data_IF_685261557728
#
_entry.id   IF_685261557728
#
_cell.length_a   1.000
_cell.length_b   1.000
_cell.length_c   1.000
_cell.angle_alpha   90.00
_cell.angle_beta   90.00
_cell.angle_gamma   90.00
#
_symmetry.space_group_name_H-M   'P 1'
#
loop_
_entity.id
_entity.type
_entity.pdbx_description
1 polymer ?
#
# COMPACT_ATOMS: atom_id res chain seq x y z
N UNK A 1 18.78 -3.18 46.57
CA UNK A 1 17.45 -3.42 46.13
C UNK A 1 17.37 -2.30 45.05
N UNK A 2 17.91 -2.58 43.97
CA UNK A 2 17.44 -1.11 42.64
C UNK A 2 16.78 -1.74 42.27
N UNK A 3 15.44 -1.37 42.24
CA UNK A 3 13.93 -1.68 41.23
C UNK A 3 14.77 -1.24 39.97
N UNK A 4 14.75 -2.69 38.84
CA UNK A 4 14.44 -2.33 37.49
C UNK A 4 14.17 -1.79 37.17
N UNK A 5 14.57 -0.78 35.78
CA UNK A 5 14.46 -0.08 34.69
C UNK A 5 12.89 -1.19 34.17
N UNK A 6 11.82 -0.66 33.91
CA UNK A 6 10.39 -0.94 33.56
C UNK A 6 11.09 -0.55 31.85
N UNK A 7 11.74 -1.35 30.96
CA UNK A 7 11.47 -1.32 29.74
C UNK A 7 10.27 -1.20 29.01
N UNK A 8 10.22 -0.27 28.14
CA UNK A 8 9.01 0.13 27.62
C UNK A 8 8.57 -0.75 27.05
N UNK A 9 7.16 -1.12 27.01
CA UNK A 9 7.19 -2.10 25.94
C UNK A 9 7.01 -1.98 24.48
N UNK A 10 7.57 -4.01 24.60
CA UNK A 10 8.29 -4.00 23.24
C UNK A 10 7.31 -3.37 21.97
N UNK A 11 6.67 -2.71 21.39
CA UNK A 11 6.01 -2.42 20.37
C UNK A 11 6.14 -4.02 19.51
N UNK A 12 4.74 -5.02 19.64
CA UNK A 12 4.62 -5.77 18.79
C UNK A 12 4.57 -5.51 17.38
N UNK A 13 5.54 -6.03 16.80
CA UNK A 13 6.06 -5.20 15.41
C UNK A 13 4.92 -6.34 14.87
N UNK A 14 3.64 -5.64 14.20
CA UNK A 14 2.93 -6.33 13.98
C UNK A 14 3.25 -6.51 12.34
N UNK A 15 3.32 -7.90 11.71
CA UNK A 15 4.16 -7.22 10.38
C UNK A 15 3.42 -6.69 9.43
N UNK A 16 3.29 -5.44 9.20
CA UNK A 16 2.39 -4.42 8.10
C UNK A 16 2.42 -4.81 6.91
N UNK A 17 2.74 -5.89 6.43
CA UNK A 17 2.70 -6.54 5.34
C UNK A 17 1.95 -7.76 4.98
N UNK A 18 1.27 -8.04 6.39
CA UNK A 18 1.00 -9.55 6.79
C UNK A 18 -0.57 -9.49 5.70
N UNK A 19 -1.48 -8.51 5.75
CA UNK A 19 -2.65 -8.31 4.23
C UNK A 19 -1.91 -8.49 3.05
N UNK A 20 -0.90 -8.46 2.84
CA UNK A 20 -0.23 -8.19 1.43
C UNK A 20 0.30 -9.61 0.99
N UNK A 21 0.96 -10.49 2.31
CA UNK A 21 2.00 -11.58 1.86
C UNK A 21 1.28 -12.30 0.85
N UNK A 22 -0.43 -13.09 1.26
CA UNK A 22 -1.39 -14.05 0.26
C UNK A 22 -1.71 -13.16 -0.52
N UNK A 23 -1.54 -12.43 -1.05
CA UNK A 23 -2.00 -11.49 -2.16
C UNK A 23 -1.32 -12.11 -3.55
N UNK A 24 -1.55 -11.92 -4.71
CA UNK A 24 -1.18 -12.40 -6.09
C UNK A 24 0.30 -11.52 -6.23
N UNK A 25 1.29 -12.00 -7.28
CA UNK A 25 2.03 -11.16 -7.53
C UNK A 25 2.38 -9.59 -7.63
N UNK A 26 1.14 -9.42 -8.52
CA UNK A 26 1.01 -8.46 -9.15
C UNK A 26 0.29 -7.06 -8.41
N UNK A 27 -0.57 -7.66 -7.05
CA UNK A 27 -0.55 -6.81 -6.00
C UNK A 27 0.37 -6.35 -5.27
N UNK A 28 1.02 -7.64 -4.60
CA UNK A 28 2.14 -7.53 -3.93
C UNK A 28 3.42 -5.85 -4.44
N UNK A 29 3.66 -6.44 -6.11
CA UNK A 29 4.17 -4.98 -7.00
C UNK A 29 3.55 -3.79 -6.30
N UNK A 30 2.94 -3.47 -6.96
CA UNK A 30 1.82 -2.47 -6.76
C UNK A 30 1.71 -1.59 -5.40
N UNK A 31 1.46 -2.50 -4.30
CA UNK A 31 1.74 -2.32 -2.77
C UNK A 31 3.26 -1.74 -2.64
N UNK A 32 4.10 -2.49 -2.78
CA UNK A 32 5.41 -2.21 -2.93
C UNK A 32 6.21 -0.91 -3.80
N UNK A 33 5.55 -0.11 -4.72
CA UNK A 33 5.59 0.71 -5.85
C UNK A 33 4.88 2.00 -5.22
N UNK A 34 3.97 1.65 -4.21
CA UNK A 34 3.33 2.92 -3.45
C UNK A 34 3.77 2.87 -1.99
N UNK A 35 4.39 2.14 -1.59
CA UNK A 35 5.43 2.09 -0.39
C UNK A 35 7.01 3.15 -0.54
N UNK A 36 7.03 2.85 -2.04
CA UNK A 36 8.25 3.37 -2.42
C UNK A 36 7.96 5.11 -2.81
N UNK A 37 6.54 5.65 -3.30
CA UNK A 37 6.42 6.51 -3.87
C UNK A 37 5.23 7.68 -3.13
N UNK A 38 4.68 6.76 -2.02
CA UNK A 38 3.58 7.59 -1.48
C UNK A 38 2.42 7.46 -2.00
N UNK A 39 2.17 8.04 -3.04
CA UNK A 39 0.77 8.64 -3.44
C UNK A 39 1.25 8.61 -5.02
N UNK A 40 0.60 7.91 -5.93
CA UNK A 40 0.61 7.72 -7.27
C UNK A 40 -0.87 7.27 -7.90
N UNK A 41 -0.70 7.93 -9.31
CA UNK A 41 -1.76 7.50 -10.02
C UNK A 41 -1.82 6.21 -10.62
N UNK A 42 -3.12 6.01 -11.16
CA UNK A 42 -3.35 4.48 -12.14
C UNK A 42 -2.58 4.68 -12.94
N UNK A 43 -2.58 5.81 -14.06
CA UNK A 43 -1.20 5.57 -14.80
C UNK A 43 -0.04 5.39 -14.45
N UNK A 44 0.12 6.36 -13.38
CA UNK A 44 1.92 6.18 -13.03
C UNK A 44 2.25 4.62 -12.36
N UNK A 45 0.88 4.42 -11.68
CA UNK A 45 1.65 3.06 -11.27
C UNK A 45 1.77 1.92 -12.48
N UNK A 46 1.16 2.38 -13.68
CA UNK A 46 1.47 1.76 -14.29
C UNK A 46 2.46 1.90 -15.23
N UNK A 47 3.38 2.79 -15.36
CA UNK A 47 4.53 3.47 -15.51
C UNK A 47 5.43 2.52 -14.70
N UNK A 48 5.52 3.09 -13.34
CA UNK A 48 6.79 2.38 -12.47
C UNK A 48 6.61 0.72 -12.43
N UNK A 49 5.23 0.24 -12.19
CA UNK A 49 5.62 -1.24 -12.28
C UNK A 49 5.50 -1.79 -13.90
N UNK A 50 6.03 -1.44 -14.85
CA UNK A 50 5.76 -2.07 -15.89
C UNK A 50 4.45 -2.70 -16.00
N UNK A 51 3.80 -2.92 -15.37
CA UNK A 51 2.59 -4.03 -15.56
C UNK A 51 1.34 -3.52 -16.85
N UNK A 52 0.85 -3.76 -17.54
CA UNK A 52 -0.51 -3.42 -18.14
C UNK A 52 -1.24 -2.96 -17.22
N UNK A 53 -1.84 -1.79 -17.73
CA UNK A 53 -3.19 -1.34 -17.00
C UNK A 53 -4.44 -1.93 -16.65
N UNK A 54 -4.75 -2.65 -17.31
CA UNK A 54 -5.48 -3.80 -16.71
C UNK A 54 -5.10 -4.54 -15.54
N UNK A 55 -3.96 -4.85 -15.45
CA UNK A 55 -3.56 -5.92 -14.12
C UNK A 55 -3.11 -4.78 -13.00
N UNK A 56 -3.01 -3.29 -13.34
CA UNK A 56 -2.56 -2.66 -12.21
C UNK A 56 -4.14 -2.17 -11.39
N UNK A 57 -5.09 -2.05 -12.68
CA UNK A 57 -6.77 -1.95 -11.93
C UNK A 57 -7.18 -3.22 -10.80
N UNK A 58 -6.66 -4.31 -11.90
CA UNK A 58 -7.03 -5.79 -10.74
C UNK A 58 -5.88 -5.10 -9.28
N UNK A 59 -5.16 -4.91 -9.54
CA UNK A 59 -3.97 -5.52 -8.13
C UNK A 59 -4.88 -4.41 -7.23
N UNK A 60 -4.57 -2.97 -7.54
CA UNK A 60 -5.62 -1.82 -6.88
C UNK A 60 -7.12 -2.31 -6.56
N UNK A 61 -7.68 -2.95 -7.06
CA UNK A 61 -8.84 -3.58 -6.31
C UNK A 61 -8.85 -4.14 -5.21
N UNK A 62 -8.02 -5.50 -5.97
CA UNK A 62 -7.65 -6.48 -4.95
C UNK A 62 -6.84 -5.96 -3.55
N UNK A 63 -6.30 -4.67 -3.47
CA UNK A 63 -5.94 -3.83 -2.41
C UNK A 63 -6.48 -2.94 -1.52
N UNK A 64 -7.46 -2.11 -2.30
CA UNK A 64 -9.42 -1.69 -1.83
C UNK A 64 -10.14 -2.40 -1.39
N UNK A 65 -10.20 -3.85 -1.34
CA UNK A 65 -10.67 -4.79 -0.90
C UNK A 65 -10.41 -5.71 0.38
N UNK A 66 -8.95 -4.96 0.23
CA UNK A 66 -8.23 -5.76 1.46
C UNK A 66 -7.93 -4.58 2.24
N UNK A 67 -8.72 -3.05 2.28
CA UNK A 67 -7.83 -2.10 3.07
C UNK A 67 -6.78 -1.81 3.20
N UNK A 68 -5.78 -2.45 2.12
CA UNK A 68 -4.61 -2.05 2.38
C UNK A 68 -3.70 -0.81 1.25
N UNK A 69 -4.91 -0.07 0.82
CA UNK A 69 -4.64 0.68 -0.04
C UNK A 69 -6.21 2.10 -0.04
N UNK A 70 -6.09 2.99 0.10
CA UNK A 70 -7.13 4.24 0.04
C UNK A 70 -7.28 4.96 -0.89
N UNK A 71 -8.27 5.44 -1.67
CA UNK A 71 -8.16 6.06 -3.17
C UNK A 71 -9.20 7.56 -2.96
N UNK A 72 -8.77 8.47 -3.11
CA UNK A 72 -9.33 9.91 -3.04
C UNK A 72 -9.03 10.29 -5.17
N UNK A 73 -10.17 11.08 -4.86
CA UNK A 73 -9.84 12.25 -6.08
C UNK A 73 -8.43 13.12 -6.19
N UNK A 74 -7.53 12.92 -7.19
CA UNK A 74 -7.19 14.32 -7.29
C UNK A 74 -7.62 15.73 -7.73
N UNK A 75 -6.91 16.76 -6.68
CA UNK A 75 -7.43 17.90 -6.74
C UNK A 75 -6.92 18.60 -8.00
N UNK A 76 -5.89 18.11 -8.83
CA UNK A 76 -5.74 18.81 -10.13
C UNK A 76 -6.68 18.51 -11.39
N UNK A 77 -7.38 16.75 -11.40
CA UNK A 77 -8.04 16.11 -12.46
C UNK A 77 -9.49 15.54 -11.84
N UNK A 78 -10.47 16.04 -11.19
CA UNK A 78 -11.20 15.15 -10.45
C UNK A 78 -11.62 13.97 -10.86
N UNK A 79 -11.39 13.24 -11.78
CA UNK A 79 -11.50 12.24 -12.94
C UNK A 79 -10.28 11.06 -12.56
N UNK A 80 -9.48 11.71 -12.01
CA UNK A 80 -8.17 10.58 -11.62
C UNK A 80 -8.31 10.48 -10.43
N UNK A 81 -7.83 9.27 -9.71
CA UNK A 81 -7.35 8.58 -8.69
C UNK A 81 -6.04 8.58 -8.26
N UNK A 82 -5.93 9.35 -7.18
CA UNK A 82 -4.69 8.75 -6.33
C UNK A 82 -4.85 7.79 -5.37
N UNK A 83 -3.91 6.64 -5.26
CA UNK A 83 -4.09 5.55 -4.66
C UNK A 83 -2.36 6.11 -3.58
N UNK A 84 -2.65 5.44 -2.02
CA UNK A 84 -1.92 5.64 -1.39
C UNK A 84 -2.11 4.31 -0.15
N UNK A 85 -0.66 3.77 0.20
CA UNK A 85 -0.44 2.81 1.02
C UNK A 85 -1.04 3.05 2.52
N UNK A 86 -1.88 2.06 3.45
CA UNK A 86 -2.42 2.47 4.44
C UNK A 86 -2.52 1.32 5.72
N UNK A 87 -1.21 0.90 5.35
CA UNK A 87 -0.47 -0.33 6.52
C UNK A 87 0.86 0.55 6.84
#
# INVERSE_FOLDING_TARGET
MSTTEVLAPEEESTDRWEPVREMPPSAKLVAKVLDYNDTLTQTQLAEETLLPPRTVRYALTRLEDADVVDSRFSFTDARKRLYTLEI
#
